data_IF_590856233526
#
_entry.id   IF_590856233526
#
_cell.length_a   1.000
_cell.length_b   1.000
_cell.length_c   1.000
_cell.angle_alpha   90.00
_cell.angle_beta   90.00
_cell.angle_gamma   90.00
#
_symmetry.space_group_name_H-M   'P 1'
#
loop_
_entity.id
_entity.type
_entity.pdbx_description
1 polymer ?
#
# COMPACT_ATOMS: atom_id res chain seq x y z
N UNK A 1 -1.52 0.40 17.26
CA UNK A 1 -2.38 0.00 16.80
C UNK A 1 -1.81 0.31 15.45
N UNK A 2 -1.33 -1.04 14.46
CA UNK A 2 -1.23 -0.70 13.30
C UNK A 2 -2.17 -0.74 12.14
N UNK A 3 -2.52 0.68 11.99
CA UNK A 3 -3.39 0.79 10.79
C UNK A 3 -3.44 0.17 9.43
N UNK A 4 -4.31 -0.92 9.03
CA UNK A 4 -4.12 -1.77 8.03
C UNK A 4 -4.13 -0.64 6.81
N UNK A 5 -3.38 -0.32 6.58
CA UNK A 5 -3.88 0.55 5.36
C UNK A 5 -4.56 -0.24 3.60
N UNK A 6 -6.12 0.04 3.70
CA UNK A 6 -6.99 -0.30 3.06
C UNK A 6 -6.73 -0.93 1.94
N UNK A 7 -6.54 -1.56 1.22
CA UNK A 7 -6.02 -3.05 0.45
C UNK A 7 -6.65 -2.70 -1.20
N UNK A 8 -7.46 -1.77 -1.12
CA UNK A 8 -8.28 -1.56 -2.25
C UNK A 8 -7.93 -0.34 -3.72
N UNK A 9 -6.92 0.07 -2.87
CA UNK A 9 -6.42 1.72 -3.80
C UNK A 9 -5.02 1.36 -4.33
N UNK A 10 -4.17 0.56 -3.93
CA UNK A 10 -3.01 0.18 -4.22
C UNK A 10 -2.32 -0.54 -5.40
N UNK A 11 -2.11 0.23 -6.38
CA UNK A 11 -1.24 -0.86 -8.02
C UNK A 11 -0.82 -2.22 -7.28
N UNK A 12 -0.54 -2.79 -8.19
CA UNK A 12 0.37 -3.81 -8.16
C UNK A 12 1.71 -3.62 -8.77
N UNK A 13 2.64 -3.88 -8.00
CA UNK A 13 4.03 -3.96 -8.67
C UNK A 13 4.46 -4.93 -9.15
N UNK A 14 3.98 -6.37 -8.61
CA UNK A 14 4.04 -7.35 -9.44
C UNK A 14 3.62 -8.46 -8.81
N UNK A 15 3.15 -9.42 -10.01
CA UNK A 15 2.33 -10.64 -9.42
C UNK A 15 2.98 -11.84 -10.61
N UNK A 16 3.12 -12.86 -9.64
CA UNK A 16 3.08 -14.11 -10.60
C UNK A 16 3.05 -15.38 -9.70
N UNK A 17 2.89 -16.83 -10.41
CA UNK A 17 2.91 -17.64 -9.90
C UNK A 17 4.63 -18.47 -9.19
N UNK A 18 4.54 -18.42 -7.68
CA UNK A 18 5.44 -18.89 -7.24
C UNK A 18 5.53 -19.94 -6.55
N UNK A 19 6.62 -20.71 -5.68
CA UNK A 19 6.25 -21.75 -4.54
C UNK A 19 6.45 -21.25 -3.51
N UNK A 20 5.84 -21.38 -2.13
CA UNK A 20 6.06 -21.44 -0.73
C UNK A 20 6.19 -22.72 -0.47
N UNK A 21 7.56 -22.47 0.41
CA UNK A 21 7.52 -24.03 1.59
C UNK A 21 7.51 -23.54 3.12
N UNK A 22 6.90 -24.21 4.19
CA UNK A 22 6.92 -23.93 5.42
C UNK A 22 8.48 -24.41 6.04
N UNK A 23 8.62 -23.72 7.08
CA UNK A 23 9.99 -23.59 7.83
C UNK A 23 9.95 -24.65 8.23
N UNK A 24 8.68 -25.40 8.80
CA UNK A 24 8.60 -26.83 9.83
C UNK A 24 8.41 -28.74 8.65
N UNK A 25 8.23 -27.66 7.58
CA UNK A 25 7.89 -28.94 6.46
C UNK A 25 8.49 -28.52 5.31
N UNK A 26 9.64 -28.57 4.87
CA UNK A 26 10.39 -28.03 3.14
C UNK A 26 10.02 -28.81 2.36
N UNK A 27 9.47 -29.94 2.40
CA UNK A 27 9.21 -30.91 1.50
C UNK A 27 7.39 -30.38 1.03
N UNK A 28 6.54 -29.86 1.62
CA UNK A 28 5.66 -29.21 1.49
C UNK A 28 5.54 -27.85 0.45
N UNK A 29 5.77 -27.80 -0.84
CA UNK A 29 5.93 -26.53 -1.47
C UNK A 29 4.25 -26.83 -2.28
N UNK A 30 4.06 -25.65 -1.96
CA UNK A 30 2.75 -24.65 -2.41
C UNK A 30 2.88 -24.00 -3.35
N UNK A 31 1.91 -24.47 -4.38
CA UNK A 31 2.00 -23.24 -5.77
C UNK A 31 1.57 -22.70 -4.90
N UNK A 32 1.11 -20.99 -5.44
CA UNK A 32 0.59 -19.86 -5.46
C UNK A 32 0.61 -18.43 -5.87
N UNK A 33 -0.33 -18.00 -6.20
CA UNK A 33 -0.28 -16.90 -6.67
C UNK A 33 0.10 -15.72 -5.66
N UNK A 34 1.33 -15.00 -5.90
CA UNK A 34 2.19 -13.80 -5.30
C UNK A 34 2.11 -12.41 -5.63
N UNK A 35 1.29 -11.77 -4.70
CA UNK A 35 1.14 -10.29 -5.13
C UNK A 35 1.84 -9.41 -4.66
N UNK A 36 2.50 -8.56 -5.09
CA UNK A 36 3.30 -7.36 -4.23
C UNK A 36 2.46 -6.09 -4.52
N UNK A 37 1.82 -5.41 -3.48
CA UNK A 37 1.52 -4.23 -3.99
C UNK A 37 2.27 -2.51 -3.59
N UNK A 38 2.13 -1.18 -4.37
CA UNK A 38 2.77 -0.39 -3.92
C UNK A 38 2.99 0.03 -2.72
N UNK A 39 1.70 -0.15 -2.00
CA UNK A 39 2.33 0.09 -0.15
C UNK A 39 2.75 -0.91 0.25
N UNK A 40 3.65 -1.71 0.04
CA UNK A 40 4.13 -2.85 0.77
C UNK A 40 3.75 -4.05 0.61
N UNK A 41 2.26 -4.14 0.57
CA UNK A 41 1.89 -5.61 1.00
C UNK A 41 2.03 -6.78 0.36
N UNK A 42 2.40 -7.59 0.56
CA UNK A 42 2.75 -8.41 -0.12
C UNK A 42 1.65 -9.99 0.09
N UNK A 43 1.16 -10.54 -0.72
CA UNK A 43 -0.37 -11.54 -0.19
C UNK A 43 -0.14 -12.42 -1.12
N UNK A 44 0.31 -13.70 -0.27
CA UNK A 44 0.28 -15.33 -1.41
C UNK A 44 -0.84 -15.50 -1.21
N UNK A 45 -1.58 -15.93 -2.35
CA UNK A 45 -2.71 -17.27 -2.47
C UNK A 45 -2.54 -18.48 -3.18
N UNK A 46 -2.30 -19.03 -2.30
CA UNK A 46 -1.85 -20.76 -3.09
C UNK A 46 -2.71 -21.74 -1.74
N UNK A 47 -2.90 -21.53 -0.55
CA UNK A 47 -3.15 -22.75 0.53
C UNK A 47 -4.67 -22.08 1.25
N UNK A 48 -5.14 -22.71 2.19
CA UNK A 48 -5.81 -21.86 3.31
C UNK A 48 -5.85 -20.93 4.26
N UNK A 49 -4.37 -20.73 3.91
CA UNK A 49 -3.44 -19.81 5.04
C UNK A 49 -3.69 -18.30 4.14
N UNK A 50 -4.25 -17.57 4.79
CA UNK A 50 -4.36 -15.96 4.14
C UNK A 50 -2.75 -15.36 4.58
N UNK A 51 -1.87 -15.83 4.00
CA UNK A 51 -0.80 -15.34 4.48
C UNK A 51 -0.33 -13.81 3.67
N UNK A 52 -0.39 -12.58 4.95
CA UNK A 52 0.00 -11.56 4.36
C UNK A 52 1.17 -10.80 4.87
N UNK A 53 2.19 -10.56 4.06
CA UNK A 53 3.12 -9.77 4.66
C UNK A 53 3.18 -8.29 4.71
N UNK A 54 3.54 -7.74 5.65
CA UNK A 54 3.94 -5.85 5.30
C UNK A 54 5.62 -5.52 5.78
N UNK A 55 5.84 -4.99 4.04
CA UNK A 55 7.11 -4.71 3.97
C UNK A 55 7.65 -3.34 4.09
N UNK A 56 6.72 -2.44 4.95
CA UNK A 56 7.03 -1.30 5.54
C UNK A 56 7.54 -1.19 6.62
N UNK A 57 7.25 -2.05 7.59
CA UNK A 57 8.29 -2.50 8.73
C UNK A 57 9.56 -2.39 8.46
N UNK A 58 10.37 -1.34 8.95
CA UNK A 58 12.13 -1.13 8.99
C UNK A 58 13.27 -2.46 9.34
N UNK A 59 12.37 -3.48 9.82
CA UNK A 59 12.65 -4.69 9.85
C UNK A 59 12.77 -6.19 8.99
N UNK A 60 12.29 -5.25 7.91
CA UNK A 60 12.39 -6.42 6.94
C UNK A 60 13.74 -6.94 6.04
N UNK A 61 14.14 -7.46 5.50
CA UNK A 61 15.15 -8.66 5.52
C UNK A 61 14.61 -9.08 3.63
N UNK A 62 15.23 -9.16 2.65
CA UNK A 62 15.10 -10.01 1.76
C UNK A 62 15.94 -10.40 1.17
N UNK A 63 16.52 -12.01 1.50
CA UNK A 63 17.72 -13.04 1.83
C UNK A 63 17.52 -13.58 0.56
N UNK A 64 18.85 -13.80 -0.35
CA UNK A 64 18.67 -15.16 -1.11
C UNK A 64 20.24 -16.05 -0.96
N UNK A 65 19.97 -17.17 -0.83
CA UNK A 65 21.21 -18.53 -0.68
C UNK A 65 21.88 -17.71 -0.94
N UNK A 66 22.74 -16.61 -1.97
CA UNK A 66 24.32 -16.28 -1.54
C UNK A 66 24.64 -15.13 -0.94
N UNK A 67 23.53 -14.71 -0.38
CA UNK A 67 23.51 -13.72 0.92
C UNK A 67 23.54 -13.74 2.85
N UNK A 68 23.17 -15.49 2.68
CA UNK A 68 23.02 -16.01 4.23
C UNK A 68 23.75 -17.28 4.37
N UNK A 69 24.47 -17.21 4.86
CA UNK A 69 24.78 -18.44 5.55
C UNK A 69 24.32 -18.78 6.88
N UNK A 70 22.82 -18.05 7.14
CA UNK A 70 22.14 -18.50 8.26
C UNK A 70 20.36 -19.15 7.55
N UNK A 71 20.47 -19.28 6.63
CA UNK A 71 19.91 -20.23 5.69
C UNK A 71 19.74 -21.47 5.92
N UNK A 72 19.01 -22.22 7.39
CA UNK A 72 18.99 -23.65 7.90
C UNK A 72 18.42 -24.63 7.05
N UNK A 73 18.11 -24.01 5.96
CA UNK A 73 17.34 -24.86 4.93
C UNK A 73 18.27 -25.16 3.59
N UNK A 74 17.91 -26.67 3.88
CA UNK A 74 19.23 -27.62 2.98
C UNK A 74 19.57 -26.90 1.60
N UNK A 75 20.81 -26.27 0.95
CA UNK A 75 21.13 -25.32 0.26
C UNK A 75 20.82 -25.87 -1.31
N UNK A 76 20.46 -26.85 -1.55
CA UNK A 76 19.39 -27.67 -2.94
C UNK A 76 17.99 -26.86 -2.96
N UNK A 77 17.21 -27.01 -2.00
CA UNK A 77 15.97 -26.04 -1.77
C UNK A 77 15.43 -24.62 -2.62
N UNK A 78 16.64 -23.76 -1.76
CA UNK A 78 17.06 -22.43 -2.28
C UNK A 78 17.13 -22.14 -3.83
N UNK A 79 17.26 -23.68 -4.29
CA UNK A 79 17.78 -22.91 -5.79
C UNK A 79 16.76 -22.32 -6.09
N UNK A 80 17.03 -20.88 -7.04
CA UNK A 80 16.38 -19.93 -7.61
C UNK A 80 15.07 -19.53 -6.22
N UNK A 81 15.68 -19.79 -5.37
CA UNK A 81 14.31 -19.08 -4.21
C UNK A 81 15.24 -17.74 -3.58
N UNK A 82 14.24 -17.25 -2.37
CA UNK A 82 14.45 -15.98 -1.75
C UNK A 82 13.77 -16.23 -0.59
N UNK A 83 14.16 -15.49 0.97
CA UNK A 83 13.62 -15.48 1.76
C UNK A 83 13.27 -14.04 2.20
N UNK A 84 12.25 -14.13 3.28
CA UNK A 84 11.69 -12.25 3.08
C UNK A 84 11.69 -12.77 4.71
N UNK A 85 12.19 -12.11 5.79
CA UNK A 85 12.45 -12.20 7.63
C UNK A 85 11.88 -10.96 7.83
N UNK A 86 10.91 -11.27 8.72
CA UNK A 86 9.70 -10.37 9.44
C UNK A 86 9.78 -10.24 10.59
N UNK A 87 11.18 -9.41 11.54
CA UNK A 87 11.67 -9.89 12.76
C UNK A 87 11.75 -11.38 12.92
N UNK A 88 11.77 -12.11 14.05
CA UNK A 88 11.49 -13.33 14.29
C UNK A 88 11.18 -14.63 12.49
N UNK A 89 10.19 -14.22 11.72
CA UNK A 89 9.48 -15.07 11.07
C UNK A 89 10.02 -14.74 9.55
N UNK A 90 10.31 -16.03 9.27
CA UNK A 90 11.22 -16.44 7.81
C UNK A 90 10.05 -17.07 6.95
N UNK A 91 9.94 -16.06 5.56
CA UNK A 91 9.11 -16.45 4.27
C UNK A 91 9.68 -17.31 3.62
N UNK A 92 9.45 -18.25 3.06
CA UNK A 92 10.40 -18.68 2.04
C UNK A 92 9.51 -18.86 0.48
N UNK A 93 10.44 -18.50 -0.54
CA UNK A 93 9.78 -18.46 -1.84
C UNK A 93 10.29 -19.11 -2.75
N UNK A 94 10.22 -19.40 -3.78
CA UNK A 94 11.06 -20.46 -5.09
C UNK A 94 10.07 -20.44 -6.15
N UNK A 95 11.21 -19.69 -7.26
CA UNK A 95 10.79 -19.56 -8.38
C UNK A 95 11.04 -20.69 -9.17
N UNK A 96 11.00 -20.78 -10.56
CA UNK A 96 10.73 -21.31 -11.38
C UNK A 96 12.23 -21.12 -12.12
N UNK A 97 12.58 -19.91 -12.64
CA UNK A 97 13.99 -19.19 -12.63
C UNK A 97 14.99 -18.86 -11.84
N UNK A 98 15.82 -18.33 -11.66
CA UNK A 98 17.10 -17.42 -11.48
C UNK A 98 16.75 -16.39 -11.88
N UNK A 99 16.53 -15.70 -13.11
CA UNK A 99 16.03 -14.58 -13.33
C UNK A 99 14.52 -13.68 -12.82
N UNK A 100 13.22 -15.15 -12.66
CA UNK A 100 11.87 -14.56 -11.44
C UNK A 100 12.38 -14.23 -10.28
N UNK A 101 12.90 -15.16 -10.02
CA UNK A 101 13.54 -14.64 -8.10
C UNK A 101 14.45 -13.52 -8.36
N UNK A 102 15.58 -13.18 -9.10
CA UNK A 102 16.53 -11.59 -8.91
C UNK A 102 15.33 -10.71 -9.43
N UNK A 103 14.25 -10.91 -10.30
CA UNK A 103 13.31 -9.74 -10.59
C UNK A 103 12.43 -9.36 -9.20
N UNK A 104 12.28 -10.55 -8.67
CA UNK A 104 11.47 -10.46 -7.07
C UNK A 104 12.02 -10.04 -6.37
N UNK A 105 13.32 -10.00 -5.87
CA UNK A 105 13.99 -9.83 -5.27
C UNK A 105 13.96 -8.26 -5.49
N UNK A 106 14.75 -7.90 -6.37
CA UNK A 106 15.04 -6.43 -6.77
C UNK A 106 13.46 -5.46 -6.82
N UNK A 107 12.77 -5.76 -7.29
CA UNK A 107 10.93 -5.42 -6.59
C UNK A 107 10.53 -5.47 -5.57
N UNK A 108 10.88 -5.88 -4.51
CA UNK A 108 10.77 -6.12 -2.56
C UNK A 108 12.15 -5.25 -2.93
N UNK A 109 13.27 -5.30 -2.90
CA UNK A 109 14.32 -4.40 -2.22
C UNK A 109 13.79 -2.75 -2.41
N UNK A 110 13.30 -2.66 -3.47
CA UNK A 110 13.06 -1.54 -4.07
C UNK A 110 11.91 -1.03 -2.99
N UNK A 111 10.52 -1.48 -3.15
CA UNK A 111 9.36 -1.13 -2.26
C UNK A 111 10.12 -0.87 -1.22
N UNK A 112 10.60 -2.14 -0.34
CA UNK A 112 10.47 -1.96 0.81
C UNK A 112 11.71 -0.38 1.26
N UNK A 113 12.37 -0.29 0.54
CA UNK A 113 13.18 1.40 0.54
C UNK A 113 12.37 2.61 0.29
N UNK A 114 11.43 2.38 -0.53
CA UNK A 114 10.17 3.10 -1.06
C UNK A 114 9.41 3.52 0.38
N UNK A 115 8.68 2.16 1.19
CA UNK A 115 7.85 2.31 1.97
C UNK A 115 8.64 2.65 3.22
N UNK A 116 9.78 2.61 3.44
CA UNK A 116 10.70 3.25 4.45
C UNK A 116 10.42 4.51 4.59
N UNK A 117 11.15 5.15 3.37
CA UNK A 117 11.37 6.59 3.51
C UNK A 117 9.65 7.14 3.42
N UNK A 118 8.41 6.63 3.01
CA UNK A 118 7.61 7.16 3.25
C UNK A 118 7.05 7.54 4.49
N UNK A 119 7.53 6.60 5.91
CA UNK A 119 7.06 6.97 7.05
C UNK A 119 8.52 7.80 8.05
N UNK A 120 9.33 7.54 7.30
CA UNK A 120 10.40 8.66 7.46
C UNK A 120 10.01 10.41 7.20
N UNK A 121 8.44 10.80 7.17
CA UNK A 121 8.08 12.03 6.84
C UNK A 121 9.45 12.84 6.99
N UNK A 122 10.02 13.47 7.10
CA UNK A 122 10.84 14.80 7.03
C UNK A 122 9.78 15.64 7.88
N UNK A 123 9.80 15.79 9.41
CA UNK A 123 9.55 16.89 10.22
C UNK A 123 9.66 18.18 9.33
N UNK A 124 8.48 18.73 9.66
CA UNK A 124 8.38 20.01 8.88
C UNK A 124 9.54 20.70 8.72
N UNK A 125 10.50 21.47 8.11
CA UNK A 125 11.12 21.96 8.55
C UNK A 125 10.71 23.06 9.26
N UNK A 126 10.64 23.10 10.66
CA UNK A 126 10.15 24.54 11.39
C UNK A 126 11.10 25.33 11.21
N UNK A 127 11.10 26.24 9.72
CA UNK A 127 11.73 27.68 10.26
C UNK A 127 11.80 28.24 11.11
N UNK A 128 12.96 28.66 12.08
CA UNK A 128 12.96 29.23 13.13
C UNK A 128 12.35 30.83 12.52
N UNK A 129 11.39 31.85 13.47
CA UNK A 129 11.45 33.00 12.84
C UNK A 129 12.71 33.63 12.94
N UNK A 130 13.08 34.49 11.96
CA UNK A 130 13.71 35.11 11.36
C UNK A 130 14.09 36.76 12.63
N UNK A 131 14.39 37.59 12.85
CA UNK A 131 14.94 38.46 13.91
C UNK A 131 15.54 39.44 12.79
N UNK A 132 14.94 40.58 11.99
CA UNK A 132 15.78 41.84 11.46
C UNK A 132 15.54 42.74 11.60
N UNK A 133 16.41 43.60 12.43
CA UNK A 133 16.21 45.40 12.58
C UNK A 133 15.20 45.39 13.89
N UNK A 134 14.78 44.76 14.68
CA UNK A 134 14.36 44.77 15.75
C UNK A 134 12.96 44.20 15.91
N UNK A 135 12.57 43.25 14.73
CA UNK A 135 11.38 42.77 14.35
C UNK A 135 11.76 41.36 14.53
N UNK A 136 10.38 40.56 14.87
CA UNK A 136 10.49 39.02 14.53
C UNK A 136 9.49 39.07 13.14
N UNK A 137 9.78 38.08 12.25
CA UNK A 137 8.98 37.60 11.19
C UNK A 137 8.88 36.10 11.36
N UNK A 138 7.78 36.21 11.09
CA UNK A 138 6.63 34.62 11.12
C UNK A 138 7.12 34.18 9.80
N UNK A 139 7.56 32.60 10.12
CA UNK A 139 8.34 31.51 9.40
C UNK A 139 7.38 31.55 8.00
N UNK A 140 7.83 31.88 6.84
CA UNK A 140 7.22 31.78 5.67
C UNK A 140 7.22 30.39 5.21
N UNK A 141 5.80 29.81 5.19
CA UNK A 141 5.26 28.26 4.86
C UNK A 141 5.62 28.85 3.31
N UNK A 142 6.77 27.80 2.67
CA UNK A 142 7.00 27.43 0.83
C UNK A 142 5.27 26.88 0.15
N UNK A 143 5.37 27.98 -0.58
CA UNK A 143 3.97 27.84 -1.11
C UNK A 143 3.67 26.85 -2.48
N UNK A 144 4.09 25.93 -1.88
CA UNK A 144 4.36 24.14 -2.57
C UNK A 144 2.44 23.59 -2.15
N UNK A 145 1.49 24.33 -2.11
CA UNK A 145 0.60 23.96 -2.15
C UNK A 145 -0.19 24.21 -3.08
N UNK A 146 0.61 23.71 -4.59
CA UNK A 146 -0.59 23.06 -5.58
C UNK A 146 -0.63 21.93 -5.83
N UNK A 147 -2.07 21.90 -4.29
CA UNK A 147 -2.99 20.72 -4.22
C UNK A 147 -4.00 20.91 -4.94
N UNK A 148 -4.04 20.54 -6.41
CA UNK A 148 -4.73 19.75 -7.45
C UNK A 148 -6.22 19.14 -6.97
N UNK A 149 -5.86 18.28 -5.45
CA UNK A 149 -6.45 17.62 -5.01
C UNK A 149 -7.48 18.01 -3.72
N UNK A 150 -7.40 19.40 -3.35
CA UNK A 150 -7.98 20.19 -2.74
C UNK A 150 -9.41 20.65 -3.68
N UNK A 151 -9.00 21.44 -4.76
CA UNK A 151 -9.72 21.77 -5.68
C UNK A 151 -11.70 21.07 -5.54
N UNK A 152 -10.81 19.46 -6.10
CA UNK A 152 -11.68 17.72 -6.68
C UNK A 152 -12.70 17.60 -5.08
N UNK A 153 -12.50 17.78 -3.43
CA UNK A 153 -13.13 17.40 -2.65
C UNK A 153 -14.55 18.69 -2.83
N UNK A 154 -14.13 19.91 -3.05
CA UNK A 154 -15.15 21.03 -3.09
C UNK A 154 -15.78 21.20 -4.13
N UNK A 155 -15.78 20.60 -5.27
CA UNK A 155 -16.08 20.63 -6.35
C UNK A 155 -17.42 19.01 -5.67
N UNK A 156 -17.03 18.16 -5.32
CA UNK A 156 -17.55 16.97 -4.90
C UNK A 156 -19.10 17.24 -3.60
N UNK A 157 -18.48 18.24 -2.69
CA UNK A 157 -19.52 18.55 -1.91
C UNK A 157 -20.54 19.50 -2.58
N UNK A 158 -20.15 20.37 -3.58
CA UNK A 158 -20.94 21.25 -3.87
C UNK A 158 -21.42 20.75 -4.66
N UNK A 159 -21.41 19.80 -6.01
CA UNK A 159 -22.70 18.94 -6.30
C UNK A 159 -23.24 18.03 -5.96
N UNK A 160 -23.21 17.53 -4.79
CA UNK A 160 -23.76 16.76 -3.54
C UNK A 160 -25.17 17.38 -2.84
N UNK A 161 -25.07 18.66 -2.86
CA UNK A 161 -25.89 19.87 -2.16
C UNK A 161 -27.13 19.97 -3.41
N UNK A 162 -26.08 20.56 -4.28
CA UNK A 162 -27.48 20.59 -5.69
C UNK A 162 -27.95 19.58 -5.90
N UNK A 163 -27.60 18.56 -6.44
CA UNK A 163 -28.33 17.04 -6.57
C UNK A 163 -29.27 16.71 -5.44
N UNK A 164 -29.03 17.04 -4.08
CA UNK A 164 -30.15 16.53 -2.95
C UNK A 164 -31.41 17.56 -3.32
N UNK A 165 -30.77 19.32 -3.64
CA UNK A 165 -31.97 20.12 -3.38
C UNK A 165 -32.61 19.67 -4.94
N UNK A 166 -32.20 19.28 -5.94
CA UNK A 166 -33.05 19.12 -7.44
C UNK A 166 -33.91 17.83 -7.43
N UNK A 167 -33.39 16.68 -6.79
CA UNK A 167 -34.26 15.54 -5.94
C UNK A 167 -35.73 16.33 -5.09
N UNK A 168 -35.15 16.91 -3.86
CA UNK A 168 -36.13 17.42 -3.05
C UNK A 168 -37.72 18.02 -3.97
N UNK A 169 -36.70 19.23 -4.62
CA UNK A 169 -37.99 20.08 -5.63
C UNK A 169 -38.44 18.78 -6.39
N UNK A 170 -37.72 17.98 -7.28
CA UNK A 170 -38.64 16.88 -7.91
C UNK A 170 -39.95 16.13 -7.03
N UNK A 171 -39.74 16.02 -6.34
CA UNK A 171 -40.79 15.47 -4.95
C UNK A 171 -41.32 16.46 -4.65
N UNK A 172 -40.67 17.44 -4.58
CA UNK A 172 -42.02 18.46 -4.38
C UNK A 172 -42.79 18.88 -5.09
N UNK A 173 -42.46 19.01 -6.66
CA UNK A 173 -43.37 19.21 -7.88
C UNK A 173 -44.16 18.06 -8.38
N UNK A 174 -43.83 16.87 -8.14
CA UNK A 174 -44.52 15.52 -8.21
C UNK A 174 -45.71 14.97 -7.06
N UNK A 175 -45.35 15.46 -6.15
CA UNK A 175 -46.30 16.03 -5.03
C UNK A 175 -47.84 17.07 -5.05
N UNK A 176 -47.03 17.78 -5.86
CA UNK A 176 -48.09 19.51 -6.21
C UNK A 176 -49.15 18.82 -7.39
N UNK A 177 -48.59 18.45 -8.33
CA UNK A 177 -49.28 17.93 -9.52
C UNK A 177 -49.72 16.64 -9.18
N UNK A 178 -49.80 15.59 -8.38
CA UNK A 178 -50.54 14.72 -7.80
C UNK A 178 -51.84 15.35 -6.81
N UNK A 179 -51.72 16.34 -6.42
CA UNK A 179 -53.10 16.57 -5.17
C UNK A 179 -53.94 17.72 -6.80
N UNK A 180 -53.33 17.97 -7.93
CA UNK A 180 -53.97 19.03 -8.90
C UNK A 180 -55.22 18.15 -10.10
N UNK A 181 -55.22 16.93 -9.54
CA UNK A 181 -56.26 16.25 -10.48
C UNK A 181 -57.33 16.39 -9.83
N UNK A 182 -58.68 17.44 -10.66
CA UNK A 182 -59.51 17.29 -9.67
C UNK A 182 -60.44 16.07 -10.38
N UNK A 183 -61.12 15.33 -9.75
CA UNK A 183 -62.23 14.42 -9.91
C UNK A 183 -63.21 14.90 -11.23
N UNK A 184 -63.32 14.81 -12.14
CA UNK A 184 -64.52 15.18 -13.09
C UNK A 184 -64.54 13.85 -13.70
#
# INVERSE_FOLDING_TARGET
>A
MLQFVKDITSSICRENWIYRFEERNPDNLIKGWLVLYENGILKFKGDKSRVRIYLGNGNVKVLTKDESHELLVSDSKLENGFVIVVGEKKYFFKCDTRNEMLLWVDTLRSTIQKTTRKDEVPAPVRQLPMYVNGTFYAAQYPSSCTDTTCGMFCFSAAFSVFFIYLLLWLIHFHNFTSQQTPQV
#
